data_IF_552141643045
#
_entry.id   IF_552141643045
#
_cell.length_a   1.000
_cell.length_b   1.000
_cell.length_c   1.000
_cell.angle_alpha   90.00
_cell.angle_beta   90.00
_cell.angle_gamma   90.00
#
_symmetry.space_group_name_H-M   'P 1'
#
loop_
_entity.id
_entity.type
_entity.pdbx_description
1 polymer ?
#
# COMPACT_ATOMS: atom_id res chain seq x y z
N UNK A 1 14.11 -14.98 18.39
CA UNK A 1 13.18 -15.09 17.67
C UNK A 1 12.92 -13.70 17.97
N UNK A 2 12.58 -12.55 16.72
CA UNK A 2 12.47 -11.65 16.37
C UNK A 2 11.38 -10.82 17.12
N UNK A 3 11.02 -9.40 17.41
CA UNK A 3 9.50 -8.72 17.41
C UNK A 3 9.55 -7.84 16.06
N UNK A 4 8.12 -7.91 16.06
CA UNK A 4 8.28 -6.86 14.19
C UNK A 4 7.14 -5.58 14.90
N UNK A 5 6.94 -4.84 14.37
CA UNK A 5 6.08 -3.70 14.32
C UNK A 5 5.49 -3.94 12.62
N UNK A 6 4.11 -3.31 12.77
CA UNK A 6 3.30 -3.17 11.72
C UNK A 6 2.62 -1.91 12.11
N UNK A 7 3.00 -0.82 10.88
CA UNK A 7 1.98 0.54 11.47
C UNK A 7 0.94 0.73 10.17
N UNK A 8 0.01 1.36 11.07
CA UNK A 8 -1.38 0.68 9.69
C UNK A 8 -1.91 -0.65 9.66
N UNK A 9 -1.40 -1.44 10.78
CA UNK A 9 -1.76 -2.97 11.17
C UNK A 9 -3.06 -2.92 11.02
N UNK A 10 -3.85 -2.54 11.52
CA UNK A 10 -5.86 -2.88 11.62
C UNK A 10 -6.31 -2.16 10.34
N UNK A 11 -5.91 -1.53 8.93
CA UNK A 11 -6.07 -0.91 7.80
C UNK A 11 -6.13 -2.42 7.31
N UNK A 12 -6.73 -2.58 5.70
CA UNK A 12 -6.59 -3.27 4.78
C UNK A 12 -5.66 -4.27 4.95
N UNK A 13 -4.46 -3.85 4.49
CA UNK A 13 -3.16 -4.54 3.58
C UNK A 13 -2.48 -4.74 4.99
N UNK A 14 -2.58 -3.76 5.96
CA UNK A 14 -2.00 -4.09 7.30
C UNK A 14 -2.48 -5.47 8.11
N UNK A 15 -4.11 -5.58 7.67
CA UNK A 15 -4.55 -6.73 8.75
C UNK A 15 -3.76 -7.67 8.12
N UNK A 16 -4.24 -8.31 6.64
CA UNK A 16 -3.94 -9.44 5.84
C UNK A 16 -1.83 -9.24 6.29
N UNK A 17 -1.16 -8.86 6.24
CA UNK A 17 0.45 -8.85 7.03
C UNK A 17 0.33 -9.14 7.86
N UNK A 18 -0.47 -8.66 8.71
CA UNK A 18 -0.46 -9.21 10.51
C UNK A 18 -0.55 -10.21 10.58
N UNK A 19 -1.73 -11.10 9.77
CA UNK A 19 -1.72 -12.21 9.51
C UNK A 19 -0.92 -13.26 8.88
N UNK A 20 -0.30 -13.33 8.15
CA UNK A 20 0.82 -13.80 7.86
C UNK A 20 1.87 -13.67 8.27
N UNK A 21 2.48 -12.62 8.99
CA UNK A 21 3.75 -12.86 9.88
C UNK A 21 3.39 -13.13 11.42
N UNK A 22 2.87 -13.26 12.04
CA UNK A 22 2.29 -13.84 13.27
C UNK A 22 3.01 -15.06 13.31
N UNK A 23 3.21 -16.07 12.53
CA UNK A 23 4.18 -17.39 12.63
C UNK A 23 5.36 -16.83 12.73
N UNK A 24 6.20 -15.88 11.57
CA UNK A 24 7.38 -16.17 11.96
C UNK A 24 7.99 -15.00 13.06
N UNK A 25 7.45 -13.90 13.51
CA UNK A 25 8.13 -13.27 14.82
C UNK A 25 6.86 -13.84 16.14
N UNK A 26 8.18 -13.58 17.48
CA UNK A 26 8.09 -13.98 18.50
C UNK A 26 7.17 -13.18 18.77
N UNK A 27 6.82 -11.89 18.66
CA UNK A 27 5.94 -11.00 18.92
C UNK A 27 5.62 -10.17 17.95
N UNK A 28 4.50 -9.63 17.70
CA UNK A 28 4.07 -8.55 16.21
C UNK A 28 3.17 -7.37 17.18
N UNK A 29 4.02 -6.45 17.17
CA UNK A 29 3.58 -5.04 17.35
C UNK A 29 2.56 -4.35 16.49
N UNK A 30 1.13 -3.88 17.29
CA UNK A 30 0.45 -3.32 15.92
C UNK A 30 0.47 -2.28 15.92
N UNK A 31 0.31 -0.74 15.49
CA UNK A 31 0.04 0.76 15.88
C UNK A 31 -0.71 1.35 14.76
N UNK A 32 -1.69 1.55 15.36
CA UNK A 32 -2.78 2.29 14.22
C UNK A 32 -3.89 3.47 15.17
N UNK A 33 -4.07 4.16 14.54
CA UNK A 33 -4.97 6.00 14.95
C UNK A 33 -6.32 5.37 14.51
N UNK A 34 -6.35 4.37 13.63
CA UNK A 34 -7.84 4.55 13.54
C UNK A 34 -8.40 5.95 12.55
N UNK A 35 -7.84 6.27 11.99
CA UNK A 35 -8.02 7.46 11.13
C UNK A 35 -8.88 7.42 9.71
N UNK A 36 -8.62 5.96 9.06
CA UNK A 36 -9.31 5.75 7.87
C UNK A 36 -10.87 5.90 8.24
N UNK A 37 -11.65 7.06 7.13
CA UNK A 37 -13.19 7.27 6.94
C UNK A 37 -13.06 6.11 6.00
N UNK A 38 -12.21 5.81 5.17
CA UNK A 38 -12.50 4.52 4.18
C UNK A 38 -12.90 3.39 4.44
N UNK A 39 -12.26 2.89 6.15
CA UNK A 39 -12.44 1.42 6.53
C UNK A 39 -13.81 1.33 7.15
N UNK A 40 -14.72 0.51 6.90
CA UNK A 40 -15.72 0.23 7.88
C UNK A 40 -15.44 -0.29 9.41
N UNK A 41 -14.25 -0.99 9.41
CA UNK A 41 -14.22 -1.74 10.73
C UNK A 41 -12.21 -1.47 10.71
N UNK A 42 -11.87 -2.01 11.36
CA UNK A 42 -10.43 -2.34 12.19
C UNK A 42 -10.16 -3.06 12.17
N UNK A 43 -8.96 -4.02 11.99
CA UNK A 43 -9.15 -5.37 12.10
C UNK A 43 -7.96 -5.56 12.99
N UNK A 44 -8.09 -5.45 14.20
CA UNK A 44 -7.31 -5.65 15.37
C UNK A 44 -7.34 -7.13 15.24
N UNK A 45 -5.92 -7.92 15.28
CA UNK A 45 -5.45 -9.08 15.97
C UNK A 45 -5.23 -9.43 17.43
N UNK A 46 -6.10 -10.29 18.24
CA UNK A 46 -6.15 -10.01 19.95
C UNK A 46 -4.54 -10.85 19.97
N UNK A 47 -3.60 -11.70 19.28
CA UNK A 47 -2.87 -12.58 19.40
C UNK A 47 -1.42 -11.22 19.40
N UNK A 48 -1.76 -9.70 18.77
CA UNK A 48 -0.78 -9.02 18.98
C UNK A 48 -0.52 -8.09 20.25
N UNK A 49 0.36 -7.12 20.11
CA UNK A 49 0.24 -5.97 21.33
C UNK A 49 -0.05 -4.98 20.65
N UNK A 50 -1.12 -4.80 20.78
CA UNK A 50 -1.61 -3.77 20.31
C UNK A 50 -1.79 -2.26 20.63
N UNK A 51 -1.73 -1.20 20.10
CA UNK A 51 -1.83 0.23 20.36
C UNK A 51 -2.26 1.02 19.43
N UNK A 52 -3.38 1.34 19.84
CA UNK A 52 -4.20 2.79 19.57
C UNK A 52 -3.44 4.22 19.23
N UNK A 53 -2.34 4.42 18.90
CA UNK A 53 -1.56 5.41 18.92
C UNK A 53 -1.38 6.28 17.03
N UNK A 54 -0.49 7.49 17.04
CA UNK A 54 -0.62 8.27 16.00
C UNK A 54 0.80 7.70 15.82
N UNK A 55 1.49 7.77 14.49
CA UNK A 55 2.73 7.40 14.21
C UNK A 55 3.47 8.67 14.09
N UNK A 56 2.84 10.33 14.58
CA UNK A 56 3.34 11.36 14.81
C UNK A 56 3.95 11.52 16.27
N UNK A 57 3.46 10.33 17.01
CA UNK A 57 3.64 11.21 18.30
C UNK A 57 4.58 10.03 18.82
N UNK A 58 6.17 10.86 18.44
CA UNK A 58 7.15 10.11 18.54
C UNK A 58 7.13 9.38 20.08
N UNK A 59 6.98 10.02 21.37
CA UNK A 59 7.10 10.01 22.34
C UNK A 59 6.76 8.57 23.02
N UNK A 60 5.22 8.64 22.71
CA UNK A 60 4.40 7.03 22.81
C UNK A 60 5.29 6.26 22.10
N UNK A 61 5.04 6.16 21.14
CA UNK A 61 5.63 5.41 19.75
C UNK A 61 7.22 4.70 19.68
N UNK A 62 8.18 5.75 20.53
CA UNK A 62 9.59 5.40 20.82
C UNK A 62 10.02 3.99 21.59
N UNK A 63 8.83 4.07 22.68
CA UNK A 63 9.18 3.17 23.62
C UNK A 63 9.35 1.29 22.96
N UNK A 64 8.20 1.36 21.89
CA UNK A 64 7.73 0.24 21.17
C UNK A 64 8.40 -0.27 20.37
N UNK A 65 9.53 0.38 19.91
CA UNK A 65 10.53 -0.15 19.23
C UNK A 65 11.76 -0.80 19.71
N UNK A 66 12.28 -1.35 21.07
CA UNK A 66 12.71 -1.85 21.57
C UNK A 66 12.97 -3.33 21.29
N UNK A 67 13.94 -3.58 20.92
CA UNK A 67 14.34 -5.10 20.37
C UNK A 67 13.47 -5.46 19.03
N UNK A 68 13.05 -4.80 18.58
CA UNK A 68 12.40 -4.73 17.08
C UNK A 68 13.02 -5.50 15.92
N UNK A 69 13.14 -5.64 15.27
CA UNK A 69 14.22 -6.64 14.09
C UNK A 69 13.51 -5.49 12.80
N UNK A 70 12.16 -5.69 12.66
CA UNK A 70 11.79 -5.37 11.32
C UNK A 70 10.42 -4.39 11.71
N UNK A 71 9.91 -3.20 11.23
CA UNK A 71 9.08 -2.85 11.09
C UNK A 71 8.40 -2.66 9.56
N UNK A 72 7.10 -3.15 9.32
CA UNK A 72 6.44 -2.65 8.34
C UNK A 72 5.75 -1.53 8.31
N UNK A 73 5.95 -0.51 7.96
CA UNK A 73 5.58 1.19 7.21
C UNK A 73 4.57 1.09 6.82
N UNK A 74 3.09 1.01 6.61
CA UNK A 74 2.36 1.19 6.04
C UNK A 74 1.10 2.27 6.52
N UNK A 75 1.05 2.90 7.37
CA UNK A 75 -0.09 3.55 8.21
C UNK A 75 0.15 5.05 7.20
N UNK A 76 -0.53 5.93 6.81
CA UNK A 76 -0.80 6.68 6.16
C UNK A 76 -1.87 7.23 5.75
N UNK A 77 -2.08 8.94 5.26
CA UNK A 77 -3.26 9.30 4.09
C UNK A 77 -3.08 8.72 3.31
N UNK A 78 -3.95 7.94 2.74
CA UNK A 78 -3.64 6.37 1.27
C UNK A 78 -4.67 6.80 0.79
N UNK A 79 -5.64 7.87 0.58
CA UNK A 79 -6.44 8.07 -0.83
C UNK A 79 -6.05 9.54 -1.26
N UNK A 80 -5.74 9.38 -2.48
CA UNK A 80 -5.82 10.91 -3.49
C UNK A 80 -7.26 12.20 -2.82
N UNK A 81 -8.06 12.14 -3.06
CA UNK A 81 -8.73 13.03 -3.01
C UNK A 81 -9.24 13.74 -1.27
N UNK A 82 -8.73 12.75 -0.29
CA UNK A 82 -9.23 13.48 1.18
C UNK A 82 -7.65 14.13 1.53
N UNK A 83 -6.42 13.52 0.78
CA UNK A 83 -5.96 14.24 0.71
C UNK A 83 -5.42 15.66 -0.25
N UNK A 84 -6.38 16.01 -0.88
CA UNK A 84 -6.41 17.00 -1.57
C UNK A 84 -7.29 18.28 -0.62
N UNK A 85 -8.61 17.56 -0.12
CA UNK A 85 -9.03 18.03 0.90
C UNK A 85 -8.27 18.26 1.92
N UNK A 86 -7.60 18.29 2.39
CA UNK A 86 -6.56 18.09 3.63
C UNK A 86 -5.53 17.96 3.48
N UNK A 87 -4.52 18.75 2.80
CA UNK A 87 -2.82 18.65 2.21
C UNK A 87 -1.88 18.29 3.68
N UNK A 88 -2.31 19.55 4.62
CA UNK A 88 -1.42 19.61 5.63
C UNK A 88 -1.89 18.07 6.69
N UNK A 89 -2.70 17.61 6.64
CA UNK A 89 -2.87 16.35 7.17
C UNK A 89 -2.23 15.23 6.45
N UNK A 90 -2.13 15.51 5.23
CA UNK A 90 -1.24 14.53 4.47
C UNK A 90 0.57 14.40 4.93
N UNK A 91 0.70 15.85 4.42
CA UNK A 91 2.45 16.02 5.04
C UNK A 91 2.46 15.42 6.75
N UNK A 92 1.20 16.04 7.10
CA UNK A 92 1.87 15.49 8.59
C UNK A 92 1.97 14.10 9.05
N UNK A 93 1.12 12.96 8.77
CA UNK A 93 0.61 12.08 8.66
C UNK A 93 2.14 11.12 7.84
N UNK A 94 2.27 11.21 6.40
CA UNK A 94 2.81 11.17 5.42
C UNK A 94 4.62 11.25 5.39
N UNK A 95 4.43 12.59 5.67
CA UNK A 95 6.39 12.73 5.92
C UNK A 95 6.60 13.34 7.22
N UNK A 96 6.12 13.70 8.33
CA UNK A 96 6.26 13.42 9.32
C UNK A 96 6.22 12.21 10.46
N UNK A 97 5.43 11.62 10.20
CA UNK A 97 4.85 10.07 10.70
C UNK A 97 5.59 9.51 10.16
N UNK A 98 6.23 9.22 8.61
CA UNK A 98 7.43 8.36 8.36
C UNK A 98 8.55 8.61 8.27
N UNK A 99 9.28 10.19 8.88
CA UNK A 99 10.38 10.38 9.49
C UNK A 99 10.58 10.31 10.74
N UNK A 100 9.34 10.57 11.83
CA UNK A 100 9.18 9.52 12.91
C UNK A 100 9.35 8.18 13.29
N UNK A 101 8.94 7.47 12.76
CA UNK A 101 9.21 5.95 12.10
C UNK A 101 10.30 5.38 11.79
N UNK A 102 11.37 5.68 10.75
CA UNK A 102 12.65 5.87 10.41
C UNK A 102 13.79 6.12 11.79
N UNK A 103 13.50 7.52 12.70
CA UNK A 103 13.89 8.16 13.42
C UNK A 103 13.99 6.93 14.58
N UNK A 104 12.84 6.30 15.05
CA UNK A 104 12.68 5.47 15.88
C UNK A 104 13.40 4.07 15.75
N UNK A 105 13.23 4.01 14.86
CA UNK A 105 14.00 2.51 13.88
C UNK A 105 15.19 2.45 13.97
N UNK A 106 15.84 3.37 13.86
CA UNK A 106 17.64 4.02 13.61
C UNK A 106 17.76 3.67 15.41
N UNK A 107 17.32 4.65 16.08
CA UNK A 107 17.64 4.73 17.23
C UNK A 107 17.46 3.41 18.33
N UNK A 108 16.69 2.70 17.57
CA UNK A 108 16.63 1.26 18.28
C UNK A 108 17.07 0.07 17.46
N UNK A 109 18.04 0.63 16.69
CA UNK A 109 19.08 -0.49 15.91
C UNK A 109 18.25 -1.64 15.08
N UNK A 110 17.07 -1.07 14.73
CA UNK A 110 15.78 -1.86 13.95
C UNK A 110 17.32 -2.29 12.69
N UNK A 111 17.20 -3.72 12.33
CA UNK A 111 17.50 -3.90 11.07
C UNK A 111 17.44 -3.50 9.73
N UNK A 112 15.80 -3.41 9.60
CA UNK A 112 15.43 -3.20 8.41
C UNK A 112 13.58 -2.56 8.38
N UNK A 113 13.06 -1.51 7.41
CA UNK A 113 12.03 -0.38 7.58
C UNK A 113 11.81 -0.89 6.23
N UNK A 114 10.18 -1.62 5.75
CA UNK A 114 9.53 -1.90 4.72
C UNK A 114 8.67 -0.66 4.39
N UNK A 115 8.86 -0.19 3.50
CA UNK A 115 7.75 1.49 3.39
C UNK A 115 6.92 0.87 2.11
N UNK A 116 5.37 1.61 2.40
CA UNK A 116 4.34 1.04 0.95
C UNK A 116 4.23 2.66 0.71
N UNK A 117 4.84 2.82 -0.66
CA UNK A 117 4.68 3.70 -1.14
C UNK A 117 3.62 3.38 -2.38
N UNK A 118 3.43 4.20 -3.48
CA UNK A 118 2.54 3.73 -4.62
C UNK A 118 3.12 4.13 -6.07
N UNK A 119 2.46 3.46 -6.62
CA UNK A 119 2.12 3.56 -8.42
C UNK A 119 2.09 4.97 -8.61
N UNK A 120 1.37 5.99 -8.12
CA UNK A 120 0.68 7.29 -8.22
C UNK A 120 1.93 8.21 -8.42
N UNK A 121 3.22 7.80 -7.96
CA UNK A 121 4.40 8.71 -7.79
C UNK A 121 4.72 8.74 -9.87
N UNK A 122 4.27 7.96 -10.47
CA UNK A 122 4.24 7.79 -11.98
C UNK A 122 3.99 9.16 -12.51
N UNK A 123 2.60 9.94 -12.47
CA UNK A 123 1.93 10.29 -13.03
C UNK A 123 1.32 10.09 -14.54
N UNK A 124 1.49 11.21 -15.40
CA UNK A 124 0.39 11.14 -16.22
C UNK A 124 2.12 11.09 -17.54
N UNK A 125 2.79 11.41 -17.35
CA UNK A 125 4.06 11.49 -18.48
C UNK A 125 4.79 10.33 -18.77
N UNK A 126 4.85 9.98 -17.60
CA UNK A 126 5.49 8.04 -18.14
C UNK A 126 4.97 7.68 -18.82
N UNK A 127 5.43 6.27 -19.54
CA UNK A 127 5.35 5.59 -20.61
C UNK A 127 5.11 4.25 -19.83
N UNK A 128 4.14 3.62 -20.30
CA UNK A 128 3.64 1.90 -19.59
C UNK A 128 5.17 1.26 -20.87
N UNK A 129 5.44 0.32 -19.91
CA UNK A 129 5.20 -0.18 -18.87
C UNK A 129 6.27 0.67 -17.53
N UNK A 130 5.62 1.03 -16.86
CA UNK A 130 6.33 1.85 -15.54
C UNK A 130 7.26 1.43 -14.95
N UNK A 131 8.62 1.65 -14.64
CA UNK A 131 9.85 1.12 -13.98
C UNK A 131 10.16 1.91 -13.08
N UNK A 132 11.09 1.57 -12.04
CA UNK A 132 11.86 2.54 -11.16
C UNK A 132 12.67 3.19 -11.33
N UNK A 133 13.07 3.81 -12.29
CA UNK A 133 14.35 4.76 -12.41
C UNK A 133 13.48 5.78 -13.60
N UNK A 134 12.08 5.49 -14.11
CA UNK A 134 11.42 6.99 -14.58
C UNK A 134 11.29 8.04 -13.21
N UNK A 135 11.21 9.32 -14.17
CA UNK A 135 11.32 9.86 -12.69
C UNK A 135 9.85 10.46 -12.55
N UNK A 136 9.83 10.84 -11.05
CA UNK A 136 8.61 11.27 -10.37
C UNK A 136 7.89 12.36 -10.84
N UNK A 137 6.55 12.03 -11.14
CA UNK A 137 5.47 12.86 -11.59
C UNK A 137 4.17 13.14 -11.13
N UNK A 138 4.40 13.70 -9.45
CA UNK A 138 3.33 13.57 -8.60
C UNK A 138 1.96 14.67 -8.94
N UNK A 139 0.95 14.44 -9.09
CA UNK A 139 0.00 15.06 -9.33
C UNK A 139 -1.13 15.11 -8.32
N UNK A 140 -0.83 15.04 -6.99
CA UNK A 140 -1.55 15.29 -5.75
C UNK A 140 -0.87 15.31 -4.60
N UNK A 141 -1.24 15.68 -3.85
CA UNK A 141 -0.68 15.77 -2.19
C UNK A 141 -0.63 14.15 -1.79
N UNK A 142 -1.47 13.26 -2.45
CA UNK A 142 -0.82 11.94 -2.08
C UNK A 142 0.78 11.01 -2.30
N UNK A 143 0.39 11.46 -3.38
CA UNK A 143 1.94 11.12 -4.37
C UNK A 143 2.84 11.77 -4.47
N UNK A 144 2.96 13.00 -3.84
CA UNK A 144 3.86 13.54 -3.44
C UNK A 144 4.44 13.01 -2.10
N UNK A 145 3.75 13.21 -1.08
CA UNK A 145 4.06 12.68 0.06
C UNK A 145 4.54 11.65 0.60
N UNK A 146 4.07 10.28 -0.37
CA UNK A 146 4.49 8.91 -0.41
C UNK A 146 5.64 8.93 -1.29
N UNK A 147 6.02 9.47 -2.22
CA UNK A 147 7.47 9.84 -2.81
C UNK A 147 8.32 10.63 -1.75
N UNK A 148 8.28 11.87 -0.89
CA UNK A 148 8.77 12.21 0.20
C UNK A 148 9.59 11.44 1.00
N UNK A 149 8.78 10.37 1.17
CA UNK A 149 8.48 9.08 2.24
C UNK A 149 9.64 7.85 1.68
N UNK A 150 9.60 7.27 0.39
CA UNK A 150 11.11 7.04 -0.24
C UNK A 150 11.87 7.61 -0.42
N UNK A 151 12.24 9.26 -0.30
CA UNK A 151 13.52 9.84 -0.36
C UNK A 151 13.63 9.96 1.06
N UNK A 152 13.05 9.92 2.28
CA UNK A 152 13.34 10.05 3.77
C UNK A 152 14.28 8.20 3.03
N UNK A 153 13.57 7.34 3.04
CA UNK A 153 14.07 5.94 3.48
C UNK A 153 15.40 5.81 3.01
N UNK A 154 15.57 6.43 1.37
CA UNK A 154 16.65 6.27 0.74
C UNK A 154 17.82 7.33 1.83
N UNK A 155 17.43 8.37 1.98
CA UNK A 155 18.14 9.24 3.20
C UNK A 155 18.89 8.61 4.45
N UNK A 156 18.02 7.96 4.95
CA UNK A 156 18.30 7.21 6.38
C UNK A 156 18.83 5.98 5.71
N UNK A 157 18.99 5.36 5.01
CA UNK A 157 19.96 4.28 4.41
C UNK A 157 21.02 4.88 3.98
N UNK A 158 21.31 6.10 2.93
CA UNK A 158 22.67 6.76 3.20
C UNK A 158 23.55 6.65 4.10
N UNK A 159 23.03 7.48 5.00
CA UNK A 159 23.36 8.55 6.08
C UNK A 159 23.31 7.75 7.37
N UNK A 160 23.14 6.93 7.68
CA UNK A 160 22.48 6.29 8.58
C UNK A 160 22.66 4.67 8.73
N UNK A 161 22.90 4.50 7.72
CA UNK A 161 22.88 3.00 7.31
C UNK A 161 21.99 1.99 8.05
N UNK A 162 20.57 2.42 7.87
CA UNK A 162 19.18 2.20 8.56
C UNK A 162 18.82 0.98 6.87
N UNK A 163 18.72 -0.17 7.12
CA UNK A 163 18.44 -0.93 5.70
C UNK A 163 16.64 -0.61 5.59
N UNK A 164 16.35 -0.06 4.42
CA UNK A 164 15.10 0.39 3.90
C UNK A 164 14.68 -0.31 2.60
N UNK A 165 13.64 -0.34 2.29
CA UNK A 165 12.53 -0.90 1.27
C UNK A 165 11.43 -0.28 1.01
N UNK A 166 11.65 0.16 -0.27
CA UNK A 166 10.33 1.33 -0.38
C UNK A 166 9.31 -0.09 -1.74
N UNK A 167 8.14 0.04 -1.27
CA UNK A 167 7.44 -0.73 -2.13
C UNK A 167 6.13 -0.08 -3.19
N UNK A 168 5.91 0.16 -4.59
CA UNK A 168 5.11 0.85 -5.33
C UNK A 168 4.20 0.34 -5.09
N UNK A 169 2.70 0.02 -4.52
CA UNK A 169 2.13 -0.70 -4.59
C UNK A 169 1.04 -0.53 -6.15
N UNK A 170 0.36 -1.03 -6.96
CA UNK A 170 -0.43 -1.14 -7.99
C UNK A 170 -1.60 -1.46 -7.50
N UNK A 171 -3.05 -1.06 -7.29
CA UNK A 171 -4.05 -0.77 -7.18
C UNK A 171 -4.56 -2.33 -6.38
N UNK A 172 -4.28 -1.97 -5.41
CA UNK A 172 -4.20 -3.49 -4.39
C UNK A 172 -5.92 -4.05 -4.36
N UNK A 173 -6.26 -5.03 -4.21
CA UNK A 173 -7.42 -5.80 -3.85
C UNK A 173 -7.51 -6.25 -3.29
N UNK A 174 -8.51 -6.99 -2.58
CA UNK A 174 -8.75 -8.29 -2.20
C UNK A 174 -9.76 -8.32 -0.75
N UNK A 175 -9.23 -9.53 0.16
CA UNK A 175 -9.76 -9.83 1.52
C UNK A 175 -9.61 -8.08 2.41
N UNK A 176 -10.82 -8.03 2.55
CA UNK A 176 -10.55 -6.65 4.04
C UNK A 176 -10.18 -5.39 3.25
N UNK A 177 -10.70 -5.33 1.70
CA UNK A 177 -10.64 -4.45 1.19
C UNK A 177 -11.85 -3.67 1.34
N UNK A 178 -11.97 -1.93 1.63
CA UNK A 178 -12.76 -0.92 1.85
C UNK A 178 -13.93 -1.08 0.70
N UNK A 179 -14.91 -0.79 1.10
CA UNK A 179 -16.20 -1.18 0.37
C UNK A 179 -16.67 -0.32 -0.33
N UNK A 180 -16.65 0.89 1.18
CA UNK A 180 -17.67 2.09 1.12
C UNK A 180 -16.97 3.32 0.83
N UNK A 181 -17.67 4.59 0.53
CA UNK A 181 -17.46 5.17 0.03
C UNK A 181 -16.49 5.85 -1.50
N UNK A 182 -16.69 6.82 -2.04
CA UNK A 182 -16.67 7.39 -3.30
C UNK A 182 -15.31 6.80 -3.61
N UNK A 183 -14.34 6.56 -2.88
CA UNK A 183 -12.94 6.57 -2.44
C UNK A 183 -12.06 5.48 -2.82
N UNK A 184 -13.25 4.38 -2.06
CA UNK A 184 -12.82 2.95 -2.43
C UNK A 184 -12.33 2.38 -3.13
N UNK A 185 -11.11 1.24 -3.37
CA UNK A 185 -11.22 0.42 -4.45
C UNK A 185 -12.16 0.16 -5.36
N UNK A 186 -12.06 0.16 -6.86
CA UNK A 186 -13.26 0.11 -7.69
C UNK A 186 -13.77 -1.15 -7.74
N UNK A 187 -12.70 -2.19 -7.55
CA UNK A 187 -13.30 -3.83 -7.29
C UNK A 187 -14.56 -3.38 -5.74
N UNK A 188 -13.94 -3.30 -4.74
CA UNK A 188 -14.23 -3.11 -3.70
C UNK A 188 -16.18 -2.10 -3.85
N UNK A 189 -16.24 -1.26 -4.47
CA UNK A 189 -17.23 -0.15 -4.75
C UNK A 189 -18.24 -1.43 -6.02
N UNK A 190 -17.56 -1.97 -6.74
CA UNK A 190 -18.37 -3.08 -7.52
C UNK A 190 -18.92 -4.05 -7.46
N UNK A 191 -18.72 -4.58 -6.14
CA UNK A 191 -18.64 -5.65 -5.13
C UNK A 191 -20.04 -5.54 -4.41
N UNK A 192 -19.78 -4.43 -3.56
CA UNK A 192 -20.70 -3.50 -3.14
C UNK A 192 -21.78 -3.81 -4.05
N UNK A 193 -21.40 -2.52 -4.42
CA UNK A 193 -23.20 -2.50 -5.70
C UNK A 193 -23.94 -3.43 -6.19
N UNK A 194 -22.87 -4.12 -6.47
CA UNK A 194 -23.85 -5.35 -7.17
C UNK A 194 -24.61 -6.42 -5.59
N UNK A 195 -24.03 -6.36 -4.99
CA UNK A 195 -24.54 -7.45 -3.66
C UNK A 195 -26.00 -6.40 -2.84
N UNK A 196 -25.94 -5.00 -3.39
CA UNK A 196 -27.08 -4.34 -2.91
C UNK A 196 -28.54 -3.93 -3.66
N UNK A 197 -27.88 -5.09 -5.28
CA UNK A 197 -29.10 -4.63 -6.26
C UNK A 197 -28.70 -3.22 -7.18
N UNK A 198 -27.47 -2.51 -6.58
CA UNK A 198 -27.42 -1.10 -7.28
C UNK A 198 -27.30 -1.40 -8.66
N UNK A 199 -26.86 -0.48 -9.52
CA UNK A 199 -26.10 -0.52 -10.53
C UNK A 199 -24.24 -0.16 -9.96
N UNK A 200 -23.55 -1.04 -10.63
CA UNK A 200 -22.19 -0.31 -10.81
C UNK A 200 -22.06 0.78 -11.58
N UNK A 201 -21.26 1.35 -10.93
CA UNK A 201 -20.92 3.21 -11.48
C UNK A 201 -19.96 3.16 -12.16
N UNK A 202 -19.26 3.23 -13.25
CA UNK A 202 -18.38 3.42 -14.32
C UNK A 202 -18.27 5.23 -14.95
N UNK A 203 -16.85 5.20 -14.02
CA UNK A 203 -16.06 6.91 -14.27
C UNK A 203 -16.33 7.05 -15.71
N UNK A 204 -16.59 8.00 -16.82
CA UNK A 204 -16.25 7.66 -17.88
C UNK A 204 -16.55 7.11 -18.48
N UNK A 205 -16.00 7.02 -19.39
CA UNK A 205 -16.32 5.52 -20.90
C UNK A 205 -15.53 4.07 -20.21
N UNK A 206 -15.39 3.99 -19.05
CA UNK A 206 -14.31 2.57 -18.48
C UNK A 206 -13.39 2.01 -19.28
N UNK A 207 -12.79 2.99 -20.39
CA UNK A 207 -11.34 2.32 -20.96
C UNK A 207 -10.69 2.56 -20.01
N UNK A 208 -9.78 3.49 -19.42
CA UNK A 208 -9.12 3.62 -18.28
C UNK A 208 -8.39 2.35 -17.40
N UNK A 209 -7.26 1.70 -17.93
CA UNK A 209 -6.79 0.47 -17.22
C UNK A 209 -5.99 0.57 -16.39
N UNK A 210 -6.44 -0.53 -15.67
CA UNK A 210 -5.02 -0.16 -14.34
C UNK A 210 -4.42 -1.82 -13.84
N UNK A 211 -3.14 -2.00 -13.33
CA UNK A 211 -2.74 -2.91 -12.96
C UNK A 211 -3.25 -3.19 -11.90
N UNK A 212 -3.89 -4.11 -11.10
CA UNK A 212 -4.62 -4.78 -10.56
C UNK A 212 -3.40 -5.84 -9.27
N UNK A 213 -3.45 -5.45 -8.04
CA UNK A 213 -2.38 -6.70 -7.60
C UNK A 213 -3.30 -7.35 -6.30
N UNK A 214 -3.29 -8.43 -6.34
CA UNK A 214 -3.84 -9.17 -5.31
C UNK A 214 -3.41 -8.87 -3.64
N UNK A 215 -4.33 -8.76 -2.27
CA UNK A 215 -3.26 -8.12 -1.16
C UNK A 215 -2.41 -9.55 -0.45
N UNK A 216 -2.63 -10.62 -1.26
CA UNK A 216 -1.91 -11.75 -0.84
C UNK A 216 -0.67 -11.80 -1.16
N UNK A 217 -0.39 -11.28 -2.99
CA UNK A 217 0.71 -11.09 -3.24
C UNK A 217 1.87 -9.84 -2.81
N UNK A 218 1.17 -8.83 -2.51
CA UNK A 218 1.49 -7.36 -1.94
C UNK A 218 2.19 -8.01 -0.20
N UNK A 219 1.19 -8.89 0.35
CA UNK A 219 2.12 -9.59 1.20
C UNK A 219 3.01 -9.94 1.55
N UNK A 220 3.23 -11.29 0.44
CA UNK A 220 4.15 -11.85 0.05
C UNK A 220 5.70 -11.07 -0.70
N UNK A 221 5.39 -9.83 -1.19
CA UNK A 221 6.44 -8.73 -1.22
C UNK A 221 6.93 -8.40 0.12
N UNK A 222 6.01 -8.07 1.19
CA UNK A 222 6.58 -7.49 2.75
C UNK A 222 7.65 -8.93 3.09
N UNK A 223 7.10 -9.83 3.61
CA UNK A 223 7.14 -10.97 3.89
C UNK A 223 8.99 -11.57 3.03
N UNK A 224 8.83 -11.48 1.58
CA UNK A 224 10.02 -11.52 1.44
C UNK A 224 11.26 -10.49 2.02
N UNK A 225 10.83 -9.43 1.63
CA UNK A 225 11.73 -8.21 1.73
C UNK A 225 11.83 -8.44 3.19
N UNK A 226 11.30 -8.62 4.38
CA UNK A 226 11.69 -8.80 5.65
C UNK A 226 12.67 -9.91 6.41
N UNK A 227 12.72 -10.73 5.67
CA UNK A 227 13.65 -12.50 5.25
C UNK A 227 14.65 -12.38 4.74
N UNK A 228 15.05 -11.52 3.63
CA UNK A 228 15.65 -11.71 2.82
C UNK A 228 17.37 -10.99 3.54
N UNK A 229 18.43 -12.12 3.36
CA UNK A 229 19.59 -11.14 3.91
C UNK A 229 20.28 -11.05 2.56
N UNK A 230 20.12 -11.07 1.61
CA UNK A 230 21.24 -10.21 0.53
C UNK A 230 20.41 -8.62 0.19
N UNK A 231 21.10 -7.90 0.25
CA UNK A 231 21.35 -6.18 0.08
C UNK A 231 20.86 -6.02 -0.77
N UNK A 232 20.60 -6.64 -1.57
CA UNK A 232 20.36 -5.82 -3.03
C UNK A 232 19.35 -4.84 -3.38
N UNK A 233 17.77 -5.13 -2.79
CA UNK A 233 16.91 -4.79 -2.29
C UNK A 233 17.21 -2.61 -1.55
N UNK A 234 18.15 -3.05 -0.56
CA UNK A 234 18.27 -1.68 0.39
C UNK A 234 18.24 -0.72 -0.27
N UNK A 235 17.53 0.44 0.40
CA UNK A 235 17.85 1.77 -0.21
C UNK A 235 16.66 1.74 -1.63
N UNK A 236 16.76 0.64 -2.29
CA UNK A 236 16.01 0.93 -3.44
C UNK A 236 14.49 1.11 -3.53
N UNK A 237 13.88 1.24 -4.67
CA UNK A 237 12.00 1.52 -4.76
C UNK A 237 11.98 -0.28 -5.90
N UNK A 238 10.80 -0.72 -5.55
CA UNK A 238 10.48 -1.57 -6.40
C UNK A 238 8.91 -1.72 -6.40
N UNK A 239 8.43 -1.82 -7.93
CA UNK A 239 7.42 -1.98 -8.19
C UNK A 239 6.95 -3.70 -7.94
N UNK A 240 5.52 -3.45 -7.32
CA UNK A 240 4.53 -4.38 -7.02
C UNK A 240 3.13 -4.50 -7.48
N UNK A 241 3.17 -4.95 -8.75
CA UNK A 241 2.51 -5.00 -9.89
C UNK A 241 2.11 -6.49 -10.66
N UNK A 242 1.09 -6.84 -11.18
CA UNK A 242 1.04 -7.82 -12.10
C UNK A 242 1.99 -7.74 -13.42
N UNK A 243 1.86 -6.78 -13.86
CA UNK A 243 2.51 -6.32 -15.28
C UNK A 243 1.40 -6.96 -16.26
N UNK A 244 0.11 -7.12 -15.77
CA UNK A 244 -1.01 -6.80 -16.31
C UNK A 244 -2.13 -6.37 -15.89
N UNK A 245 -2.92 -5.68 -16.89
CA UNK A 245 -3.95 -4.23 -16.80
C UNK A 245 -5.13 -5.10 -17.62
N UNK A 246 -5.94 -4.24 -16.71
CA UNK A 246 -7.61 -4.40 -16.92
C UNK A 246 -8.32 -3.42 -17.36
N UNK A 247 -9.28 -2.92 -18.37
CA UNK A 247 -10.09 -2.00 -18.10
C UNK A 247 -11.12 -1.77 -17.15
N UNK A 248 -11.63 -0.54 -16.67
CA UNK A 248 -12.83 -0.85 -15.44
C UNK A 248 -13.52 -1.42 -16.08
N UNK A 249 -14.08 -0.94 -17.46
CA UNK A 249 -15.89 -1.74 -17.72
C UNK A 249 -15.22 -3.34 -18.39
N UNK A 250 -13.96 -3.69 -18.39
CA UNK A 250 -13.63 -5.06 -17.96
C UNK A 250 -13.77 -5.87 -17.23
N UNK A 251 -13.77 -4.87 -15.94
CA UNK A 251 -14.17 -5.67 -14.34
C UNK A 251 -14.94 -5.46 -13.96
N UNK A 252 -15.97 -4.34 -14.71
CA UNK A 252 -17.36 -4.27 -14.28
C UNK A 252 -18.23 -5.40 -15.07
N UNK A 253 -18.29 -6.07 -15.79
CA UNK A 253 -18.32 -7.02 -16.57
C UNK A 253 -17.90 -8.26 -15.94
N UNK A 254 -16.65 -8.65 -15.90
CA UNK A 254 -16.53 -9.81 -14.56
C UNK A 254 -17.39 -9.88 -13.97
N UNK A 255 -17.41 -9.17 -12.97
CA UNK A 255 -18.39 -9.24 -11.71
C UNK A 255 -19.98 -8.79 -11.77
N UNK A 256 -20.40 -8.67 -13.11
CA UNK A 256 -21.88 -8.35 -13.20
C UNK A 256 -22.07 -7.29 -14.86
N UNK A 257 -23.40 -7.55 -15.16
CA UNK A 257 -24.32 -6.84 -16.45
C UNK A 257 -25.10 -5.90 -15.96
N UNK A 258 -25.02 -5.32 -14.32
CA UNK A 258 -26.08 -4.21 -14.32
C UNK A 258 -24.86 -3.01 -14.35
N UNK A 259 -24.31 -1.92 -14.75
CA UNK A 259 -23.72 -1.21 -14.84
C UNK A 259 -24.26 0.04 -15.40
N UNK A 260 -23.87 1.12 -15.13
CA UNK A 260 -24.07 2.88 -15.30
C UNK A 260 -22.74 3.32 -15.71
N UNK A 261 -22.55 4.77 -16.87
CA UNK A 261 -21.52 4.99 -16.55
C UNK A 261 -21.71 6.76 -15.88
N UNK A 262 -20.37 6.97 -15.59
CA UNK A 262 -21.00 8.51 -14.85
C UNK A 262 -19.83 9.42 -15.21
N UNK A 263 -19.98 10.95 -15.01
CA UNK A 263 -18.53 11.98 -15.53
C UNK A 263 -17.53 11.51 -14.69
N UNK A 264 -16.65 11.80 -15.77
CA UNK A 264 -15.56 11.59 -15.70
C UNK A 264 -14.66 12.27 -14.61
N UNK A 265 -13.94 12.26 -14.08
CA UNK A 265 -12.81 12.95 -13.15
C UNK A 265 -11.61 13.47 -13.97
N UNK A 266 -11.07 14.86 -13.33
CA UNK A 266 -9.90 15.12 -13.62
C UNK A 266 -8.72 14.26 -12.93
N UNK A 267 -7.89 14.16 -13.63
CA UNK A 267 -6.26 13.64 -13.15
C UNK A 267 -6.07 12.55 -12.36
N UNK A 268 -7.03 11.90 -13.22
CA UNK A 268 -6.77 10.25 -13.11
C UNK A 268 -6.10 9.76 -14.83
N UNK A 269 -5.06 8.84 -14.28
CA UNK A 269 -3.59 8.25 -15.60
C UNK A 269 -5.02 7.64 -16.32
N UNK A 270 -5.04 7.38 -17.32
CA UNK A 270 -5.49 6.62 -18.35
C UNK A 270 -4.98 5.21 -18.55
N UNK A 271 -3.92 4.93 -18.13
CA UNK A 271 -3.11 3.74 -18.54
C UNK A 271 -2.23 3.40 -16.87
N UNK A 272 -1.77 2.29 -16.58
CA UNK A 272 -1.40 1.98 -15.27
C UNK A 272 -0.51 0.06 -15.51
N UNK A 273 0.20 0.22 -15.63
CA UNK A 273 0.77 -1.01 -15.79
C UNK A 273 2.88 -1.26 -15.56
N UNK A 274 2.56 -2.66 -14.82
CA UNK A 274 3.92 -2.16 -14.17
C UNK A 274 5.20 -3.05 -14.64
N UNK A 275 6.28 -2.46 -14.53
CA UNK A 275 7.38 -3.06 -14.94
C UNK A 275 7.92 -3.95 -13.35
N UNK A 276 7.69 -5.27 -13.30
CA UNK A 276 7.99 -6.05 -12.44
C UNK A 276 9.50 -6.89 -12.41
N UNK A 277 10.46 -6.44 -13.10
CA UNK A 277 11.96 -7.02 -13.38
C UNK A 277 12.50 -6.65 -12.07
N UNK A 278 12.22 -5.88 -11.56
CA UNK A 278 13.47 -5.46 -10.27
C UNK A 278 12.59 -6.57 -8.86
N UNK A 279 11.69 -6.08 -8.87
CA UNK A 279 11.27 -7.26 -7.69
C UNK A 279 11.54 -8.95 -7.99
N UNK A 280 11.34 -9.53 -9.36
CA UNK A 280 11.91 -10.17 -9.65
C UNK A 280 13.05 -11.12 -9.21
N UNK A 281 13.99 -10.08 -9.55
CA UNK A 281 15.12 -9.92 -9.64
C UNK A 281 15.77 -10.31 -8.26
N UNK A 282 15.52 -8.83 -7.22
CA UNK A 282 16.02 -8.68 -6.21
C UNK A 282 14.97 -9.68 -5.14
N UNK A 283 14.11 -10.07 -5.41
CA UNK A 283 12.98 -10.77 -4.42
C UNK A 283 12.52 -11.97 -4.31
N UNK A 284 13.11 -12.50 -6.04
CA UNK A 284 12.48 -13.60 -6.25
C UNK A 284 11.00 -13.57 -6.27
N UNK A 285 10.23 -12.26 -5.99
CA UNK A 285 8.98 -11.83 -6.24
C UNK A 285 8.17 -12.29 -7.69
N UNK A 286 6.84 -12.71 -7.78
CA UNK A 286 6.30 -12.96 -9.01
C UNK A 286 4.79 -12.85 -8.03
N UNK A 287 3.88 -11.88 -8.65
CA UNK A 287 2.42 -12.22 -8.99
C UNK A 287 2.17 -13.94 -8.76
N UNK A 288 1.06 -14.20 -8.46
CA UNK A 288 0.45 -15.56 -7.88
C UNK A 288 -0.84 -15.39 -8.28
N UNK A 289 -1.71 -14.61 -8.18
CA UNK A 289 -3.83 -13.94 -7.46
C UNK A 289 -3.41 -13.94 -9.28
N UNK A 290 -4.56 -14.54 -9.87
CA UNK A 290 -4.99 -13.88 -11.43
C UNK A 290 -6.55 -13.32 -11.05
N UNK A 291 -6.53 -11.73 -11.21
CA UNK A 291 -7.96 -11.01 -10.67
C UNK A 291 -9.23 -12.03 -11.21
N UNK A 292 -9.16 -12.77 -12.45
CA UNK A 292 -10.26 -13.09 -13.46
C UNK A 292 -10.47 -13.98 -12.20
N UNK A 293 -9.75 -15.09 -11.50
CA UNK A 293 -9.70 -16.24 -10.83
C UNK A 293 -10.25 -15.96 -9.45
N UNK A 294 -10.14 -14.72 -8.79
CA UNK A 294 -10.32 -14.12 -7.72
C UNK A 294 -11.87 -13.68 -7.68
N UNK A 295 -12.01 -13.19 -8.80
CA UNK A 295 -13.41 -12.31 -8.97
C UNK A 295 -14.38 -13.44 -9.29
N UNK A 296 -13.97 -14.65 -10.30
CA UNK A 296 -14.87 -15.75 -10.39
C UNK A 296 -15.26 -16.55 -9.17
N UNK A 297 -14.37 -16.27 -7.86
CA UNK A 297 -14.84 -17.33 -6.81
C UNK A 297 -15.62 -16.17 -5.49
N UNK A 298 -15.60 -14.67 -5.59
CA UNK A 298 -15.93 -14.08 -4.83
C UNK A 298 -17.37 -12.96 -5.72
N UNK A 299 -17.32 -13.57 -7.09
CA UNK A 299 -19.01 -12.62 -7.53
C UNK A 299 -20.48 -13.67 -7.53
#
# INVERSE_FOLDING_TARGET
MSKAIVTGGAGFIGSNLVDRILPLYKEVIVIDNESSDANEQFYWNDKCTNHKLDICDYENIRPLFENVEVVFHLAAEARIQPTIKNPILSAKTNVVGTCTILQCAREANVKRVIYSSTSSGYGLKNKIPLNEEMPDDCLNPYSVTKVTGEKLCKMYTDLFGLETVAFRYFNVYGERQPIKGQYAPVIGIFIRQRDSGESMTIVGDGEQRRDFTHVSDVVTANVLASILENKEPVGKVLNIGTGTNHSILEIAKLIGDNYKFIESRLGEAQETLANTDRAKKMLGWVPSVKLEDWLEKNS
#
